data_IF_553694444188
#
_entry.id   IF_553694444188
#
_cell.length_a   1.000
_cell.length_b   1.000
_cell.length_c   1.000
_cell.angle_alpha   90.00
_cell.angle_beta   90.00
_cell.angle_gamma   90.00
#
_symmetry.space_group_name_H-M   'P 1'
#
loop_
_entity.id
_entity.type
_entity.pdbx_description
1 polymer ?
#
# COMPACT_ATOMS: atom_id res chain seq x y z
N UNK A 1 26.76 -22.79 10.66
CA UNK A 1 25.42 -22.22 9.86
C UNK A 1 24.11 -22.14 10.45
N UNK A 2 24.00 -23.62 11.07
CA UNK A 2 22.59 -24.01 11.87
C UNK A 2 22.04 -22.43 12.61
N UNK A 3 23.22 -22.06 13.72
CA UNK A 3 23.21 -21.01 14.93
C UNK A 3 22.99 -19.50 14.00
N UNK A 4 23.13 -19.40 12.82
CA UNK A 4 22.94 -18.11 12.57
C UNK A 4 21.93 -18.35 11.52
N UNK A 5 20.91 -19.26 10.98
CA UNK A 5 19.94 -19.67 10.26
C UNK A 5 18.89 -19.36 11.33
N UNK A 6 18.78 -19.65 12.85
CA UNK A 6 18.04 -19.36 13.76
C UNK A 6 17.41 -18.07 14.20
N UNK A 7 18.43 -17.28 14.24
CA UNK A 7 18.22 -15.91 14.59
C UNK A 7 17.15 -15.02 13.46
N UNK A 8 16.36 -16.19 12.09
CA UNK A 8 15.16 -15.93 11.60
C UNK A 8 13.99 -16.56 12.02
N UNK A 9 14.00 -16.01 13.66
CA UNK A 9 13.02 -16.75 13.48
C UNK A 9 11.10 -17.01 13.44
N UNK A 10 11.10 -16.19 12.14
CA UNK A 10 9.66 -16.14 12.04
C UNK A 10 9.40 -17.08 10.80
N UNK A 11 10.64 -17.85 9.61
CA UNK A 11 10.79 -18.58 9.09
C UNK A 11 10.21 -20.65 9.89
N UNK A 12 11.18 -20.63 10.67
CA UNK A 12 11.37 -21.69 11.23
C UNK A 12 10.05 -22.40 12.67
N UNK A 13 9.57 -21.13 13.09
CA UNK A 13 8.02 -21.48 13.41
C UNK A 13 7.13 -21.86 12.84
N UNK A 14 6.71 -21.15 11.86
CA UNK A 14 5.60 -21.36 10.53
C UNK A 14 6.13 -22.88 10.10
N UNK A 15 7.63 -23.81 10.17
CA UNK A 15 7.83 -25.03 9.48
C UNK A 15 7.88 -26.21 10.66
N UNK A 16 7.12 -25.28 12.55
CA UNK A 16 7.56 -26.32 13.14
C UNK A 16 8.75 -26.69 14.26
N UNK A 17 9.77 -25.62 13.54
CA UNK A 17 10.97 -25.93 13.62
C UNK A 17 11.42 -25.09 15.20
N UNK A 18 11.26 -25.65 16.57
CA UNK A 18 11.70 -24.81 17.60
C UNK A 18 13.04 -25.27 18.07
N UNK A 19 13.83 -24.82 18.65
CA UNK A 19 15.28 -24.69 19.29
C UNK A 19 15.16 -25.77 20.23
N UNK A 20 14.10 -26.66 20.27
CA UNK A 20 14.48 -27.83 21.06
C UNK A 20 14.86 -29.02 20.63
N UNK A 21 14.34 -28.93 18.90
CA UNK A 21 13.79 -29.98 18.13
C UNK A 21 15.33 -30.45 17.63
N UNK A 22 15.80 -31.51 17.83
CA UNK A 22 17.28 -32.31 17.42
C UNK A 22 17.79 -32.42 16.14
N UNK A 23 18.40 -31.98 15.59
CA UNK A 23 19.12 -31.93 14.31
C UNK A 23 18.94 -33.92 13.49
N UNK A 24 19.06 -34.93 14.43
CA UNK A 24 18.58 -36.40 14.11
C UNK A 24 17.41 -36.36 13.57
N UNK A 25 16.55 -35.85 14.81
CA UNK A 25 15.08 -36.17 14.08
C UNK A 25 14.47 -35.12 13.00
N UNK A 26 15.10 -33.86 13.10
CA UNK A 26 14.84 -33.05 11.60
C UNK A 26 15.07 -34.28 9.95
N UNK A 27 16.16 -34.70 10.12
CA UNK A 27 16.79 -35.58 9.66
C UNK A 27 15.85 -37.06 9.13
N UNK A 28 15.52 -37.55 10.11
CA UNK A 28 14.70 -38.61 9.94
C UNK A 28 13.67 -38.46 9.50
N UNK A 29 12.97 -36.94 9.46
CA UNK A 29 11.49 -36.85 9.47
C UNK A 29 11.68 -36.76 7.65
N UNK A 30 10.29 -37.13 7.05
CA UNK A 30 10.23 -37.05 5.44
C UNK A 30 9.72 -35.55 5.20
N UNK A 31 9.31 -34.79 6.33
CA UNK A 31 8.99 -33.83 6.07
C UNK A 31 10.13 -32.46 5.55
N UNK A 32 11.06 -32.56 6.01
CA UNK A 32 12.19 -31.89 5.87
C UNK A 32 13.42 -32.36 4.89
N UNK A 33 13.98 -31.74 4.10
CA UNK A 33 14.83 -32.41 3.20
C UNK A 33 16.14 -31.44 3.54
N UNK A 34 16.75 -31.94 4.46
CA UNK A 34 18.29 -31.15 4.44
C UNK A 34 18.78 -31.62 3.93
N UNK A 35 19.50 -30.47 3.08
CA UNK A 35 20.67 -30.21 2.10
C UNK A 35 22.01 -30.40 2.44
N UNK A 36 23.04 -31.46 2.53
CA UNK A 36 24.69 -30.84 3.14
C UNK A 36 25.37 -29.50 2.11
N UNK A 37 25.90 -28.81 2.51
CA UNK A 37 26.62 -27.94 2.09
C UNK A 37 26.90 -28.33 0.40
N UNK A 38 27.82 -29.39 0.09
CA UNK A 38 27.78 -29.38 -1.24
C UNK A 38 26.49 -29.92 -2.08
N UNK A 39 25.27 -30.52 -1.55
CA UNK A 39 24.16 -30.23 -2.31
C UNK A 39 23.51 -29.17 -2.60
N UNK A 40 23.55 -28.15 -1.42
CA UNK A 40 22.96 -26.52 -1.75
C UNK A 40 24.06 -25.78 -2.68
N UNK A 41 25.22 -26.36 -2.43
CA UNK A 41 26.01 -25.44 -3.59
C UNK A 41 25.60 -25.89 -5.03
N UNK A 42 25.44 -27.32 -5.32
CA UNK A 42 25.29 -27.82 -6.37
C UNK A 42 23.63 -27.56 -7.02
N UNK A 43 22.80 -27.26 -6.45
CA UNK A 43 21.63 -26.60 -6.76
C UNK A 43 21.21 -25.47 -6.51
N UNK A 44 22.24 -24.28 -5.92
CA UNK A 44 22.41 -23.15 -6.37
C UNK A 44 22.77 -22.85 -7.97
N UNK A 45 24.13 -23.63 -7.99
CA UNK A 45 24.51 -23.43 -9.62
C UNK A 45 23.68 -23.91 -10.71
N UNK A 46 23.07 -24.80 -10.37
CA UNK A 46 21.82 -25.29 -11.30
C UNK A 46 20.85 -23.89 -11.20
N UNK A 47 20.15 -23.47 -10.01
CA UNK A 47 19.61 -22.57 -10.16
C UNK A 47 20.28 -21.30 -11.41
N UNK A 48 21.37 -20.74 -10.17
CA UNK A 48 22.27 -19.81 -11.72
C UNK A 48 22.48 -20.11 -12.68
N UNK A 49 23.06 -21.22 -13.22
CA UNK A 49 22.65 -21.69 -14.63
C UNK A 49 21.58 -21.49 -15.74
N UNK A 50 20.65 -22.11 -14.92
CA UNK A 50 18.90 -21.88 -15.34
C UNK A 50 18.85 -20.29 -15.45
N UNK A 51 18.79 -19.12 -14.64
CA UNK A 51 18.75 -17.93 -14.55
C UNK A 51 19.58 -17.49 -15.50
N UNK A 52 20.81 -17.79 -16.02
CA UNK A 52 21.77 -17.53 -16.71
C UNK A 52 21.11 -18.02 -18.25
N UNK A 53 20.35 -18.95 -18.54
CA UNK A 53 20.04 -19.51 -20.00
C UNK A 53 18.70 -18.51 -20.08
N UNK A 54 17.97 -18.57 -18.92
CA UNK A 54 16.91 -17.53 -19.40
C UNK A 54 17.33 -15.73 -19.90
N UNK A 55 18.13 -15.44 -19.36
CA UNK A 55 18.81 -14.03 -19.13
C UNK A 55 19.18 -14.23 -20.84
N UNK A 56 20.21 -14.89 -21.06
CA UNK A 56 20.20 -14.98 -22.51
C UNK A 56 19.37 -15.01 -23.62
N UNK A 57 18.46 -15.59 -23.05
CA UNK A 57 16.93 -16.26 -24.05
C UNK A 57 16.51 -14.47 -24.43
N UNK A 58 16.73 -14.03 -23.04
CA UNK A 58 15.39 -12.23 -23.35
C UNK A 58 16.97 -11.51 -23.75
N UNK A 59 18.07 -11.75 -23.79
CA UNK A 59 18.79 -11.23 -24.24
C UNK A 59 18.96 -10.95 -25.66
N UNK A 60 18.96 -12.32 -26.60
CA UNK A 60 18.50 -12.37 -27.66
C UNK A 60 17.16 -11.84 -28.44
N UNK A 61 16.02 -12.17 -27.36
CA UNK A 61 14.82 -11.58 -28.16
C UNK A 61 14.67 -10.17 -28.05
N UNK A 62 15.44 -9.39 -26.98
CA UNK A 62 15.31 -8.10 -26.89
C UNK A 62 16.53 -7.35 -28.40
N UNK A 63 17.21 -8.64 -28.23
CA UNK A 63 18.81 -8.02 -29.65
C UNK A 63 17.66 -8.13 -30.95
N UNK A 64 17.05 -8.79 -31.11
CA UNK A 64 16.39 -9.24 -31.95
C UNK A 64 15.28 -8.09 -32.32
N UNK A 65 14.72 -7.96 -31.26
CA UNK A 65 13.22 -7.04 -31.49
C UNK A 65 14.12 -5.24 -31.55
N UNK A 66 15.55 -4.77 -31.24
CA UNK A 66 15.96 -3.93 -31.79
C UNK A 66 16.65 -3.92 -33.12
N UNK A 67 16.82 -5.02 -33.89
CA UNK A 67 17.61 -5.29 -35.17
C UNK A 67 16.16 -4.85 -36.11
N UNK A 68 15.08 -5.38 -35.72
CA UNK A 68 13.87 -5.15 -36.44
C UNK A 68 13.51 -4.08 -36.51
N UNK A 69 13.24 -2.88 -35.08
CA UNK A 69 13.16 -1.41 -35.35
C UNK A 69 13.96 -1.08 -35.56
N UNK A 70 15.13 -1.07 -35.64
CA UNK A 70 16.02 -0.16 -36.16
C UNK A 70 15.94 -0.01 -37.89
N UNK A 71 16.16 -1.13 -38.40
CA UNK A 71 15.67 -1.82 -40.09
C UNK A 71 14.06 -1.21 -40.15
N UNK A 72 13.46 -0.64 -39.48
CA UNK A 72 12.05 -0.18 -39.55
C UNK A 72 11.28 -1.82 -40.46
N UNK A 73 11.68 -2.90 -39.79
CA UNK A 73 10.91 -4.20 -40.89
C UNK A 73 9.41 -3.98 -40.51
N UNK A 74 8.69 -4.19 -41.15
CA UNK A 74 7.09 -5.09 -40.88
C UNK A 74 6.76 -5.18 -39.67
N UNK A 75 7.78 -6.10 -39.03
CA UNK A 75 7.44 -6.73 -37.96
C UNK A 75 7.94 -5.72 -36.35
N UNK A 76 8.63 -5.08 -37.22
CA UNK A 76 9.09 -3.74 -35.83
C UNK A 76 8.05 -2.75 -35.83
N UNK A 77 7.41 -2.88 -36.66
CA UNK A 77 6.02 -1.54 -36.81
C UNK A 77 5.21 -2.26 -35.82
N UNK A 78 5.28 -3.80 -36.05
CA UNK A 78 3.67 -4.68 -35.36
C UNK A 78 4.56 -4.54 -33.88
N UNK A 79 5.57 -4.63 -33.59
CA UNK A 79 5.94 -4.74 -32.19
C UNK A 79 6.11 -3.63 -31.62
N UNK A 80 6.41 -2.60 -31.96
CA UNK A 80 5.40 -1.19 -31.81
C UNK A 80 4.72 -0.51 -31.84
N UNK A 81 3.61 -0.61 -32.37
CA UNK A 81 2.31 -0.72 -32.24
C UNK A 81 1.58 -1.53 -30.86
N UNK A 82 1.77 -2.36 -31.14
CA UNK A 82 1.42 -3.42 -29.79
C UNK A 82 1.84 -2.62 -28.25
N UNK A 83 3.14 -2.31 -28.81
CA UNK A 83 3.49 -1.87 -27.00
C UNK A 83 3.06 -0.91 -26.39
N UNK A 84 2.97 0.33 -27.75
CA UNK A 84 1.74 1.39 -27.26
C UNK A 84 0.80 1.22 -26.72
N UNK A 85 -0.23 0.38 -27.82
CA UNK A 85 -1.67 -0.28 -27.49
C UNK A 85 -1.27 -0.63 -26.08
N UNK A 86 -0.43 -1.69 -25.47
CA UNK A 86 -0.34 -2.09 -24.02
C UNK A 86 -0.19 -0.94 -23.02
N UNK A 87 0.62 -0.27 -23.31
CA UNK A 87 1.23 0.93 -22.47
C UNK A 87 -0.47 1.98 -22.40
N UNK A 88 -1.37 2.35 -23.30
CA UNK A 88 -1.97 2.72 -23.38
C UNK A 88 -3.46 2.04 -22.48
N UNK A 89 -3.40 1.07 -22.72
CA UNK A 89 -4.45 0.26 -21.66
C UNK A 89 -3.77 0.16 -20.42
N UNK A 90 -2.82 -0.07 -19.76
CA UNK A 90 -2.16 -0.15 -18.78
C UNK A 90 -2.17 1.31 -17.92
N UNK A 91 -1.77 2.26 -19.08
CA UNK A 91 -2.29 3.78 -18.04
C UNK A 91 -4.08 3.78 -17.97
N UNK A 92 -4.60 3.45 -18.88
CA UNK A 92 -5.61 3.40 -18.66
C UNK A 92 -6.08 3.08 -17.35
N UNK A 93 -5.99 1.77 -17.17
CA UNK A 93 -6.26 0.72 -16.07
C UNK A 93 -5.92 1.21 -14.36
N UNK A 94 -4.50 1.96 -14.72
CA UNK A 94 -3.95 2.34 -13.48
C UNK A 94 -4.69 3.52 -13.24
N UNK A 95 -5.16 4.61 -14.29
CA UNK A 95 -6.39 5.67 -13.68
C UNK A 95 -7.76 5.36 -13.45
N UNK A 96 -8.09 4.03 -14.04
CA UNK A 96 -9.79 3.69 -13.18
C UNK A 96 -9.10 3.08 -11.92
N UNK A 97 -8.19 2.41 -11.56
CA UNK A 97 -7.69 2.08 -10.47
C UNK A 97 -8.24 3.00 -9.49
N UNK A 98 -7.12 3.73 -9.66
CA UNK A 98 -6.89 5.67 -9.05
C UNK A 98 -7.92 6.16 -8.54
N UNK A 99 -9.36 6.24 -9.55
CA UNK A 99 -10.31 6.90 -9.56
C UNK A 99 -11.39 5.61 -8.43
N UNK A 100 -10.95 4.43 -8.34
CA UNK A 100 -11.82 3.62 -7.67
C UNK A 100 -11.55 3.78 -6.38
N UNK A 101 -10.41 3.94 -6.16
CA UNK A 101 -9.32 4.05 -4.72
C UNK A 101 -10.56 5.14 -4.05
N UNK A 102 -9.84 6.35 -4.98
CA UNK A 102 -10.18 7.47 -4.34
C UNK A 102 -11.95 7.72 -3.70
N UNK A 103 -12.51 6.76 -4.78
CA UNK A 103 -14.37 6.97 -4.97
C UNK A 103 -13.97 6.07 -3.19
N UNK A 104 -13.74 4.94 -3.05
CA UNK A 104 -13.80 4.12 -1.78
C UNK A 104 -13.43 4.89 -0.95
N UNK A 105 -12.19 5.65 -0.74
CA UNK A 105 -11.80 6.22 0.16
C UNK A 105 -12.78 7.85 0.72
N UNK A 106 -13.12 7.69 -0.15
CA UNK A 106 -14.13 9.18 -0.13
C UNK A 106 -15.42 8.64 0.74
N UNK A 107 -15.66 7.68 0.06
CA UNK A 107 -17.29 7.37 0.90
C UNK A 107 -17.17 6.25 2.03
N UNK A 108 -15.65 5.94 2.06
CA UNK A 108 -15.22 5.40 3.43
C UNK A 108 -15.32 6.80 4.95
N UNK A 109 -14.39 7.66 4.60
CA UNK A 109 -14.45 9.08 4.72
C UNK A 109 -15.89 9.26 5.77
N UNK A 110 -16.76 9.20 4.34
CA UNK A 110 -18.06 10.43 5.07
C UNK A 110 -18.82 9.22 5.65
N UNK A 111 -18.93 8.14 5.64
CA UNK A 111 -19.39 7.14 6.22
C UNK A 111 -19.05 7.13 7.79
N UNK A 112 -17.69 7.45 7.82
CA UNK A 112 -17.20 7.92 9.68
C UNK A 112 -17.91 8.38 10.40
N UNK A 113 -18.96 7.88 11.23
CA UNK A 113 -19.04 8.73 12.53
C UNK A 113 -17.93 8.60 13.60
N UNK A 114 -17.63 9.97 13.75
CA UNK A 114 -16.25 9.83 14.54
C UNK A 114 -16.86 10.38 15.78
N UNK A 115 -17.54 9.93 16.20
CA UNK A 115 -18.38 10.40 17.70
C UNK A 115 -17.90 8.95 18.14
N UNK A 116 -17.47 8.03 17.99
CA UNK A 116 -16.77 6.96 18.75
C UNK A 116 -16.00 7.22 19.95
N UNK A 117 -16.30 6.60 21.45
CA UNK A 117 -15.09 7.27 22.68
C UNK A 117 -14.53 6.25 22.93
N UNK A 118 -14.34 5.31 21.74
CA UNK A 118 -13.06 4.09 21.81
C UNK A 118 -11.61 4.51 21.32
N UNK A 119 -10.71 4.17 22.33
CA UNK A 119 -9.18 4.56 21.62
C UNK A 119 -8.82 3.72 20.19
N UNK A 120 -9.39 2.33 20.35
CA UNK A 120 -8.70 2.00 19.09
C UNK A 120 -9.52 2.16 17.54
N UNK A 121 -10.79 2.63 17.94
CA UNK A 121 -11.39 3.02 16.50
C UNK A 121 -11.02 4.33 16.00
N UNK A 122 -10.53 5.30 17.30
CA UNK A 122 -9.68 6.59 16.95
C UNK A 122 -8.73 6.84 16.33
N UNK A 123 -7.52 5.39 16.44
CA UNK A 123 -6.59 5.20 15.77
C UNK A 123 -6.67 4.55 14.43
N UNK A 124 -7.92 3.87 13.78
CA UNK A 124 -8.26 3.08 12.78
C UNK A 124 -8.92 4.46 12.05
N UNK A 125 -9.65 5.38 12.59
CA UNK A 125 -10.35 6.51 11.54
C UNK A 125 -8.69 7.94 11.12
N UNK A 126 -7.82 7.74 12.68
CA UNK A 126 -6.56 8.48 11.84
C UNK A 126 -6.09 7.40 10.69
N UNK A 127 -5.68 6.28 11.05
CA UNK A 127 -5.22 6.14 9.70
C UNK A 127 -5.74 5.71 8.29
N UNK A 128 -7.11 5.59 8.11
CA UNK A 128 -7.77 5.74 7.26
C UNK A 128 -7.98 7.26 6.44
N UNK A 129 -7.70 8.22 7.48
CA UNK A 129 -7.89 9.70 6.84
C UNK A 129 -6.31 9.83 6.65
N UNK A 130 -5.44 9.23 7.12
CA UNK A 130 -3.84 9.19 6.17
C UNK A 130 -3.56 8.64 5.01
N UNK A 131 -4.51 7.71 4.95
CA UNK A 131 -4.72 7.03 3.60
C UNK A 131 -5.33 7.33 2.89
N UNK A 132 -6.23 8.16 3.08
CA UNK A 132 -6.94 9.05 1.84
C UNK A 132 -5.89 10.16 1.64
N UNK A 133 -5.53 10.59 2.59
CA UNK A 133 -4.80 11.95 2.16
C UNK A 133 -3.63 11.58 1.56
N UNK A 134 -2.97 10.74 1.58
CA UNK A 134 -1.87 10.73 0.77
C UNK A 134 -2.15 9.73 -0.72
N UNK A 135 -3.44 9.45 -1.12
CA UNK A 135 -3.95 8.85 -2.36
C UNK A 135 -4.30 9.98 -2.46
N UNK A 136 -4.88 10.94 -1.91
CA UNK A 136 -5.70 12.57 -3.00
C UNK A 136 -4.05 12.96 -3.29
N UNK A 137 -2.91 13.19 -2.41
CA UNK A 137 -1.61 13.81 -2.37
C UNK A 137 -1.20 12.97 -4.22
N UNK A 138 -1.39 11.87 -4.31
CA UNK A 138 -0.18 11.45 -5.55
C UNK A 138 -1.60 11.65 -7.34
N UNK A 139 -2.84 11.67 -6.85
CA UNK A 139 -3.96 12.17 -8.13
C UNK A 139 -3.56 13.68 -7.70
N UNK A 140 -3.13 14.72 -7.01
CA UNK A 140 -3.08 15.82 -7.31
C UNK A 140 -1.79 16.61 -8.10
N UNK A 141 -1.87 17.33 -9.05
CA UNK A 141 -0.23 17.69 -9.59
C UNK A 141 0.13 18.55 -8.88
N UNK A 142 1.77 18.89 -8.81
CA UNK A 142 2.37 19.50 -8.17
C UNK A 142 1.97 20.83 -8.04
N UNK A 143 1.03 21.56 -9.16
CA UNK A 143 0.48 23.29 -9.50
C UNK A 143 -0.67 23.41 -9.02
N UNK A 144 -1.40 21.75 -8.15
CA UNK A 144 -2.66 22.32 -7.40
C UNK A 144 -2.49 21.95 -5.90
N UNK A 145 -1.43 21.93 -5.21
CA UNK A 145 -1.13 21.68 -3.91
C UNK A 145 -2.27 22.79 -3.04
N UNK A 146 -2.43 23.93 -3.29
CA UNK A 146 -3.49 24.35 -2.96
C UNK A 146 -5.13 23.74 -2.62
N UNK A 147 -5.04 23.15 -3.95
CA UNK A 147 -6.64 22.51 -3.40
C UNK A 147 -6.05 21.69 -2.45
N UNK A 148 -5.15 20.61 -2.36
CA UNK A 148 -5.36 19.25 -2.02
C UNK A 148 -5.15 20.04 -0.04
N UNK A 149 -4.63 21.40 0.38
CA UNK A 149 -4.70 21.91 1.81
C UNK A 149 -6.23 22.32 2.03
N UNK A 150 -7.06 22.87 0.73
CA UNK A 150 -8.49 23.17 1.01
C UNK A 150 -8.96 22.06 1.41
N UNK A 151 -9.10 20.89 0.52
CA UNK A 151 -10.14 19.71 0.69
C UNK A 151 -9.19 18.92 2.09
N UNK A 152 -8.24 19.07 2.29
CA UNK A 152 -7.67 18.78 4.02
C UNK A 152 -8.59 19.24 5.29
N UNK A 153 -8.39 20.91 4.62
CA UNK A 153 -9.23 21.44 5.88
C UNK A 153 -10.69 21.55 6.04
N UNK A 154 -11.14 20.84 5.06
CA UNK A 154 -12.85 20.73 5.30
C UNK A 154 -12.90 19.30 5.76
N UNK A 155 -12.27 18.21 5.04
CA UNK A 155 -12.17 17.16 6.00
C UNK A 155 -11.72 17.24 7.38
N UNK A 156 -10.73 18.09 7.91
CA UNK A 156 -10.83 18.34 9.79
C UNK A 156 -11.89 19.07 10.03
N UNK A 157 -12.57 20.11 9.22
CA UNK A 157 -13.91 20.49 10.04
C UNK A 157 -15.11 19.12 10.31
N UNK A 158 -15.15 18.69 8.90
CA UNK A 158 -15.69 17.71 9.28
C UNK A 158 -15.67 16.35 10.13
N UNK A 159 -14.45 16.34 10.50
CA UNK A 159 -13.62 14.87 11.69
C UNK A 159 -13.76 15.88 12.94
N UNK A 160 -14.14 16.91 13.45
CA UNK A 160 -14.47 17.53 14.98
C UNK A 160 -14.16 18.53 15.36
N UNK A 161 -14.21 18.98 16.19
CA UNK A 161 -15.47 18.86 17.20
C UNK A 161 -16.91 19.71 17.09
N UNK A 162 -18.00 19.12 17.16
CA UNK A 162 -18.94 20.44 17.28
C UNK A 162 -18.77 20.93 18.44
N UNK A 163 -18.16 21.82 19.32
CA UNK A 163 -18.08 22.47 20.08
C UNK A 163 -19.30 23.83 19.97
N UNK A 164 -20.44 23.26 19.68
CA UNK A 164 -21.20 24.22 19.90
C UNK A 164 -21.42 24.13 21.39
N UNK A 165 -20.21 25.63 22.61
CA UNK A 165 -20.81 26.09 23.26
C UNK A 165 -21.56 27.12 23.82
N UNK A 166 -23.06 26.25 23.81
CA UNK A 166 -24.27 27.06 24.35
C UNK A 166 -23.63 27.32 25.78
N UNK A 167 -22.89 29.01 25.40
CA UNK A 167 -23.70 30.22 26.89
C UNK A 167 -22.11 31.24 26.41
N UNK A 168 -22.75 32.26 25.62
CA UNK A 168 -22.23 33.92 25.79
C UNK A 168 -23.52 34.44 26.02
N UNK A 169 -24.49 34.50 26.71
CA UNK A 169 -25.55 35.67 26.46
C UNK A 169 -24.67 36.40 27.71
N UNK A 170 -23.83 37.64 27.09
CA UNK A 170 -23.83 38.72 27.43
C UNK A 170 -24.40 39.23 26.25
N UNK A 171 -25.20 40.44 26.05
CA UNK A 171 -25.99 41.21 27.56
C UNK A 171 -26.73 42.36 27.09
N UNK A 172 -27.85 43.05 27.88
CA UNK A 172 -28.75 43.88 27.61
C UNK A 172 -28.96 43.90 28.90
N UNK A 173 -28.76 45.27 29.35
CA UNK A 173 -29.01 45.81 30.63
C UNK A 173 -30.50 46.28 30.39
N UNK A 174 -31.32 46.30 31.07
CA UNK A 174 -32.56 47.52 32.21
C UNK A 174 -33.24 47.03 33.14
N UNK A 175 -33.09 47.21 34.19
CA UNK A 175 -33.20 48.41 35.12
C UNK A 175 -34.80 48.36 35.05
N UNK A 176 -35.35 48.38 36.22
CA UNK A 176 -36.47 48.98 37.17
C UNK A 176 -37.42 48.53 37.24
N UNK A 177 -38.08 48.69 38.58
CA UNK A 177 -39.30 48.14 38.97
C UNK A 177 -40.22 47.11 39.24
N UNK A 178 -41.24 46.45 40.08
CA UNK A 178 -41.03 46.59 41.26
C UNK A 178 -42.41 46.57 41.55
N UNK A 179 -42.75 45.71 42.74
CA UNK A 179 -44.24 45.80 43.17
C UNK A 179 -44.73 44.14 42.98
N UNK A 180 -45.52 43.36 43.48
CA UNK A 180 -46.45 43.47 44.61
C UNK A 180 -46.24 41.87 45.07
N UNK A 181 -46.79 42.09 46.65
CA UNK A 181 -47.29 40.54 47.12
C UNK A 181 -48.56 39.87 46.27
N UNK A 182 -48.74 38.94 46.41
CA UNK A 182 -50.00 37.99 47.67
C UNK A 182 -49.51 36.94 48.06
#
# INVERSE_FOLDING_TARGET
MYHRLAQRGQAYSRLGINDQTPLPSLLASRRFKILTDSDYRLLVARKLRGQRQKLRFWCCVAACVALHTYNKTPLGGWITTQLETEQQLHLARTGDELKARTLDAVLTLCNLRISSQQPEERLYYRAVRKRFLETLAGCISPEREGTLREVIWELRMLSGPQSRKRRGSGMWMNAGRGRRRC
#
